data_IF_822064796943
#
_entry.id   IF_822064796943
#
_cell.length_a   1.000
_cell.length_b   1.000
_cell.length_c   1.000
_cell.angle_alpha   90.00
_cell.angle_beta   90.00
_cell.angle_gamma   90.00
#
_symmetry.space_group_name_H-M   'P 1'
#
loop_
_entity.id
_entity.type
_entity.pdbx_description
1 polymer ?
#
# COMPACT_ATOMS: atom_id res chain seq x y z
N UNK A 1 0.65 8.77 3.19
CA UNK A 1 -0.93 8.99 3.86
C UNK A 1 -0.70 8.65 5.30
N UNK A 2 -1.16 9.60 5.96
CA UNK A 2 -0.93 9.30 7.62
C UNK A 2 -2.58 9.37 7.78
N UNK A 3 -3.46 10.05 7.10
CA UNK A 3 -5.05 9.55 7.13
C UNK A 3 -5.39 10.97 8.17
N UNK A 4 -4.53 11.82 9.00
CA UNK A 4 -5.05 13.02 9.53
C UNK A 4 -5.79 14.00 9.26
N UNK A 5 -5.82 14.63 7.94
CA UNK A 5 -6.88 15.47 7.30
C UNK A 5 -7.85 15.10 6.76
N UNK A 6 -7.82 13.28 5.69
CA UNK A 6 -8.48 13.39 4.92
C UNK A 6 -7.67 11.42 4.66
N UNK A 7 -8.79 11.11 3.73
CA UNK A 7 -8.13 10.02 3.24
C UNK A 7 -7.65 9.83 2.23
N UNK A 8 -6.40 10.22 1.59
CA UNK A 8 -6.19 10.50 0.83
C UNK A 8 -6.32 10.33 -0.56
N UNK A 9 -7.90 10.09 -0.65
CA UNK A 9 -8.30 9.83 -1.64
C UNK A 9 -8.54 7.97 -1.59
N UNK A 10 -7.92 7.29 -0.62
CA UNK A 10 -8.74 6.14 -0.48
C UNK A 10 -9.75 6.15 -0.16
N UNK A 11 -10.26 5.18 -0.81
CA UNK A 11 -12.44 4.56 -0.71
C UNK A 11 -12.64 2.99 -0.26
N UNK A 12 -13.67 3.01 0.23
CA UNK A 12 -13.96 1.68 0.35
C UNK A 12 -14.95 1.03 -0.71
N UNK A 13 -14.93 0.27 -1.26
CA UNK A 13 -15.40 -0.17 -2.76
C UNK A 13 -16.56 -1.24 -3.00
N UNK A 14 -16.39 -1.43 -1.43
CA UNK A 14 -17.54 -3.19 -1.17
C UNK A 14 -18.43 -2.43 -0.74
N UNK A 15 -19.36 -1.70 -1.05
CA UNK A 15 -20.85 -0.89 -0.70
C UNK A 15 -22.02 -2.24 -0.03
N UNK A 16 -21.46 -3.32 -0.47
CA UNK A 16 -22.50 -4.39 -0.17
C UNK A 16 -23.18 -4.67 1.16
N UNK A 17 -22.22 -4.60 1.89
CA UNK A 17 -22.35 -5.09 3.51
C UNK A 17 -22.11 -3.89 4.25
N UNK A 18 -21.80 -3.84 5.65
CA UNK A 18 -22.01 -3.16 6.42
C UNK A 18 -20.20 -3.43 7.50
N UNK A 19 -19.65 -3.88 6.84
CA UNK A 19 -17.86 -4.41 6.69
C UNK A 19 -16.75 -3.69 6.02
N UNK A 20 -17.20 -2.39 6.39
CA UNK A 20 -16.90 -1.69 5.66
C UNK A 20 -14.94 -1.05 6.27
N UNK A 21 -14.11 -0.18 5.49
CA UNK A 21 -13.09 0.59 5.83
C UNK A 21 -13.49 1.84 6.14
N UNK A 22 -13.47 2.32 7.34
CA UNK A 22 -13.64 3.65 7.98
C UNK A 22 -12.67 4.57 8.70
N UNK A 23 -12.56 5.33 8.40
CA UNK A 23 -11.50 6.45 8.67
C UNK A 23 -12.43 7.22 10.07
N UNK A 24 -11.51 6.94 10.97
CA UNK A 24 -11.75 7.58 12.35
C UNK A 24 -10.73 7.47 13.55
N UNK A 25 -11.00 7.76 14.58
CA UNK A 25 -9.64 7.50 15.88
C UNK A 25 -10.38 6.46 17.01
N UNK A 26 -9.24 6.50 18.15
CA UNK A 26 -9.82 5.32 19.27
C UNK A 26 -10.27 6.16 20.05
N UNK A 27 -10.09 7.67 20.32
CA UNK A 27 -11.27 8.23 21.41
C UNK A 27 -12.65 8.35 20.48
N UNK A 28 -12.78 8.18 19.50
CA UNK A 28 -14.29 8.56 19.07
C UNK A 28 -15.04 6.82 18.78
N UNK A 29 -14.62 6.25 19.52
CA UNK A 29 -15.20 4.75 19.62
C UNK A 29 -15.97 4.67 21.00
N UNK A 30 -17.23 3.48 20.71
CA UNK A 30 -17.57 3.20 21.55
C UNK A 30 -16.83 2.27 22.90
N UNK A 31 -17.14 2.68 24.15
CA UNK A 31 -16.16 1.76 24.83
C UNK A 31 -15.88 0.42 24.64
N UNK A 32 -17.32 -0.35 24.42
CA UNK A 32 -16.53 -1.74 24.61
C UNK A 32 -15.78 -1.77 23.30
N UNK A 33 -15.30 -0.87 22.51
CA UNK A 33 -14.45 -1.55 21.39
C UNK A 33 -12.97 -0.96 21.43
N UNK A 34 -12.43 0.37 22.15
CA UNK A 34 -11.51 0.83 22.58
C UNK A 34 -10.91 -0.31 23.24
N UNK A 35 -11.28 -1.15 23.48
CA UNK A 35 -10.36 -2.17 24.41
C UNK A 35 -9.50 -3.24 23.12
N UNK A 36 -10.32 -3.05 21.96
CA UNK A 36 -9.26 -4.04 20.89
C UNK A 36 -8.94 -2.85 19.74
N UNK A 37 -9.52 -2.27 19.92
CA UNK A 37 -8.97 -1.01 18.36
C UNK A 37 -7.51 -0.54 19.17
N UNK A 38 -6.53 -0.01 18.09
CA UNK A 38 -5.19 0.82 18.41
C UNK A 38 -5.72 1.30 19.65
N UNK A 39 -5.28 1.68 21.05
CA UNK A 39 -5.04 2.69 21.70
C UNK A 39 -4.60 4.01 21.38
N UNK A 40 -4.03 4.58 20.25
CA UNK A 40 -3.24 5.44 19.95
C UNK A 40 -2.81 5.39 18.79
N UNK A 41 -3.21 6.28 17.22
CA UNK A 41 -2.68 6.36 15.98
C UNK A 41 -1.40 6.47 16.08
N UNK A 42 -0.77 5.89 14.48
CA UNK A 42 0.83 5.66 14.64
C UNK A 42 1.65 6.71 14.55
N UNK A 43 0.74 7.77 14.07
CA UNK A 43 1.45 9.02 13.50
C UNK A 43 2.21 9.65 14.35
N UNK A 44 1.38 9.85 15.23
CA UNK A 44 1.46 10.72 17.08
C UNK A 44 1.27 9.98 17.91
N UNK A 45 0.87 9.37 17.92
CA UNK A 45 0.91 8.21 19.40
C UNK A 45 0.33 8.90 20.17
N UNK A 46 -1.04 9.26 19.71
CA UNK A 46 -2.52 9.68 20.44
C UNK A 46 -4.03 9.19 19.87
N UNK A 47 -4.51 9.20 21.07
CA UNK A 47 -6.15 8.61 20.82
C UNK A 47 -7.11 9.29 19.78
N UNK A 48 -6.83 11.25 19.57
CA UNK A 48 -7.16 11.55 18.68
C UNK A 48 -6.72 11.46 16.92
N UNK A 49 -5.44 10.99 16.54
CA UNK A 49 -4.89 10.98 15.63
C UNK A 49 -5.80 9.38 15.15
N UNK A 50 -5.79 9.86 13.46
CA UNK A 50 -6.89 9.01 12.55
C UNK A 50 -6.47 7.92 11.82
N UNK A 51 -6.72 7.06 11.89
CA UNK A 51 -6.51 5.50 10.87
C UNK A 51 -7.24 5.08 10.03
N UNK A 52 -7.03 4.19 9.35
CA UNK A 52 -8.25 3.39 8.74
C UNK A 52 -8.26 1.95 9.42
N UNK A 53 -9.78 1.88 9.20
CA UNK A 53 -9.81 0.47 10.27
C UNK A 53 -11.30 0.14 9.95
N UNK A 54 -11.06 -1.82 10.28
CA UNK A 54 -12.38 -2.61 10.22
C UNK A 54 -12.90 -2.41 11.10
N UNK A 55 -13.66 -2.50 12.38
CA UNK A 55 -14.47 -2.76 13.62
C UNK A 55 -15.47 -3.01 13.52
N UNK A 56 -15.59 -4.48 14.09
CA UNK A 56 -17.18 -5.08 13.76
C UNK A 56 -17.03 -6.41 15.10
N UNK A 57 -18.12 -6.78 15.00
CA UNK A 57 -18.69 -7.52 16.25
C UNK A 57 -19.95 -8.19 14.90
N UNK A 58 -19.58 -9.02 14.39
CA UNK A 58 -20.45 -9.75 13.44
C UNK A 58 -20.27 -11.83 12.98
N UNK A 59 -21.73 -12.11 12.78
CA UNK A 59 -21.03 -13.59 12.69
C UNK A 59 -21.64 -13.81 11.07
N UNK A 60 -21.65 -13.29 10.25
CA UNK A 60 -22.25 -13.04 8.75
C UNK A 60 -21.44 -14.13 8.19
N UNK A 61 -22.21 -15.14 7.06
CA UNK A 61 -21.58 -16.11 6.46
C UNK A 61 -20.23 -15.92 5.45
N UNK A 62 -20.24 -14.65 5.10
CA UNK A 62 -19.38 -14.34 4.10
C UNK A 62 -19.30 -12.50 4.10
N UNK A 63 -18.17 -11.67 4.51
CA UNK A 63 -18.22 -10.05 4.78
C UNK A 63 -16.90 -10.11 3.82
N UNK A 64 -17.01 -8.69 3.20
CA UNK A 64 -15.96 -8.05 2.35
C UNK A 64 -15.43 -6.51 2.13
N UNK A 65 -14.53 -6.11 2.75
CA UNK A 65 -14.28 -4.76 2.76
C UNK A 65 -13.09 -4.66 1.68
N UNK A 66 -12.78 -3.40 0.95
CA UNK A 66 -11.80 -3.36 -0.31
C UNK A 66 -11.57 -1.98 -0.03
N UNK A 67 -10.21 -1.44 0.56
CA UNK A 67 -10.28 -0.02 0.70
C UNK A 67 -9.39 -0.05 -0.79
N UNK A 68 -9.49 0.87 -1.71
CA UNK A 68 -8.98 1.23 -2.95
C UNK A 68 -8.23 2.18 -2.89
N UNK A 69 -7.07 2.66 -3.21
CA UNK A 69 -6.22 3.73 -3.36
C UNK A 69 -7.04 4.23 -4.72
N UNK A 70 -6.30 6.34 -4.87
CA UNK A 70 -6.18 6.65 -5.98
C UNK A 70 -5.67 5.84 -6.90
N UNK A 71 -5.56 6.34 -8.41
CA UNK A 71 -4.69 5.70 -9.26
C UNK A 71 -3.40 6.25 -9.38
N UNK A 72 -2.19 5.60 -9.29
CA UNK A 72 -1.09 5.82 -9.30
C UNK A 72 -0.56 5.99 -10.60
N UNK A 73 0.49 6.68 -11.36
CA UNK A 73 1.03 6.63 -12.74
C UNK A 73 2.07 5.37 -12.72
N UNK A 74 3.43 5.80 -12.80
CA UNK A 74 4.32 4.80 -12.66
C UNK A 74 5.46 4.82 -11.67
N UNK A 75 6.40 4.03 -11.40
CA UNK A 75 7.45 3.92 -10.91
C UNK A 75 8.71 3.54 -11.08
N UNK A 76 9.44 4.39 -10.34
CA UNK A 76 11.13 4.16 -10.65
C UNK A 76 11.27 2.56 -10.13
N UNK A 77 12.28 2.15 -10.56
CA UNK A 77 13.28 1.02 -10.27
C UNK A 77 13.51 -0.17 -8.87
N UNK A 78 13.53 1.09 -7.61
CA UNK A 78 13.73 1.23 -6.25
C UNK A 78 12.73 1.80 -5.75
N UNK A 79 11.65 1.17 -6.45
CA UNK A 79 10.15 1.77 -5.87
C UNK A 79 9.58 1.14 -4.09
N UNK A 80 9.62 1.80 -3.22
CA UNK A 80 9.27 0.38 -1.84
C UNK A 80 8.38 1.08 -1.56
N UNK A 81 7.31 0.44 -0.92
CA UNK A 81 5.87 0.68 -0.77
C UNK A 81 6.27 0.01 1.16
N UNK A 82 5.57 0.95 1.87
CA UNK A 82 5.66 0.90 3.27
C UNK A 82 4.58 0.96 3.79
N UNK A 83 3.98 0.32 5.21
CA UNK A 83 2.70 0.88 6.02
C UNK A 83 2.54 0.30 7.35
N UNK A 84 1.78 0.82 8.18
CA UNK A 84 2.05 0.21 9.45
C UNK A 84 0.58 -0.22 9.66
N UNK A 85 0.25 -1.31 9.66
CA UNK A 85 -1.12 -2.46 10.39
C UNK A 85 -1.25 -2.94 11.55
N UNK A 86 -2.69 -3.14 11.60
CA UNK A 86 -2.82 -3.28 12.89
C UNK A 86 -3.73 -4.78 13.03
N UNK A 87 -3.86 -5.97 13.42
CA UNK A 87 -4.81 -6.91 13.33
C UNK A 87 -5.02 -7.84 14.42
N UNK A 88 -5.93 -7.70 15.56
CA UNK A 88 -5.91 -8.14 16.47
C UNK A 88 -7.40 -8.50 16.82
N UNK A 89 -7.56 -9.61 17.32
CA UNK A 89 -8.56 -9.78 17.83
C UNK A 89 -9.29 -11.93 17.52
N UNK A 90 -10.56 -11.93 17.86
CA UNK A 90 -10.79 -13.47 18.24
C UNK A 90 -11.38 -13.36 16.27
N UNK A 91 -11.04 -14.54 15.46
CA UNK A 91 -11.61 -14.79 13.66
C UNK A 91 -10.98 -13.54 13.22
N UNK A 92 -10.34 -12.49 12.94
CA UNK A 92 -9.75 -11.55 12.20
C UNK A 92 -9.77 -11.91 10.75
N UNK A 93 -8.92 -13.06 11.06
CA UNK A 93 -8.81 -13.82 9.13
C UNK A 93 -7.94 -12.82 8.34
N UNK A 94 -8.07 -13.25 7.34
CA UNK A 94 -6.92 -12.44 6.63
C UNK A 94 -7.38 -11.49 6.20
N UNK A 95 -6.02 -10.66 5.90
CA UNK A 95 -6.17 -8.60 5.29
C UNK A 95 -4.93 -9.27 3.91
N UNK A 96 -5.30 -8.47 2.91
CA UNK A 96 -4.28 -9.23 1.85
C UNK A 96 -4.44 -7.64 1.45
N UNK A 97 -2.81 -7.01 0.79
CA UNK A 97 -2.55 -5.82 -0.10
C UNK A 97 -2.26 -5.91 -1.40
N UNK A 98 -3.10 -5.90 -2.57
CA UNK A 98 -3.25 -6.26 -3.49
C UNK A 98 -2.74 -5.12 -4.49
N UNK A 99 -2.04 -5.28 -5.71
CA UNK A 99 -1.56 -4.27 -6.59
C UNK A 99 -2.56 -4.81 -8.09
N UNK A 100 -3.12 -3.83 -8.85
CA UNK A 100 -3.76 -3.90 -9.31
C UNK A 100 -3.41 -2.80 -10.77
N UNK A 101 -2.93 -3.42 -11.70
CA UNK A 101 -2.20 -2.84 -12.92
C UNK A 101 -3.30 -2.78 -14.32
N UNK A 102 -3.11 -1.45 -14.62
CA UNK A 102 -3.73 -1.48 -15.94
C UNK A 102 -3.39 -1.84 -16.90
N UNK A 103 -3.97 -2.98 -17.75
CA UNK A 103 -4.65 -3.82 -18.40
C UNK A 103 -3.52 -5.04 -18.15
N UNK A 104 -4.15 -5.91 -17.14
CA UNK A 104 -4.03 -7.11 -16.42
C UNK A 104 -5.02 -7.10 -15.88
N UNK A 105 -5.18 -8.29 -16.14
CA UNK A 105 -6.91 -8.81 -15.25
C UNK A 105 -6.56 -9.64 -14.08
N UNK A 106 -5.65 -9.99 -13.82
CA UNK A 106 -5.61 -10.38 -12.37
C UNK A 106 -4.72 -9.85 -11.49
N UNK A 107 -5.35 -9.37 -10.38
CA UNK A 107 -4.62 -8.76 -9.02
C UNK A 107 -3.37 -9.50 -9.07
N UNK A 108 -2.12 -8.91 -8.56
CA UNK A 108 -0.92 -9.26 -7.86
C UNK A 108 -1.12 -9.19 -5.98
N UNK A 109 -1.32 -10.25 -5.35
CA UNK A 109 -0.57 -10.21 -4.12
C UNK A 109 0.49 -9.56 -3.95
N UNK A 110 1.09 -8.71 -2.62
CA UNK A 110 1.87 -7.86 -2.20
C UNK A 110 2.03 -8.04 -0.77
N UNK A 111 1.43 -8.42 -0.01
CA UNK A 111 1.43 -8.85 1.36
C UNK A 111 -0.02 -9.35 2.06
N UNK A 112 0.19 -10.34 2.78
CA UNK A 112 -0.60 -10.51 3.63
C UNK A 112 -0.43 -10.70 5.02
N UNK A 113 -1.99 -10.63 5.77
CA UNK A 113 -1.49 -11.05 7.26
C UNK A 113 -2.59 -12.12 7.38
N UNK A 114 -2.48 -13.38 8.16
CA UNK A 114 -3.27 -14.41 8.25
C UNK A 114 -4.26 -15.08 9.28
N UNK A 115 -3.54 -14.40 10.51
CA UNK A 115 -4.29 -14.26 11.55
C UNK A 115 -4.29 -12.82 12.40
N UNK A 116 -4.49 -13.41 13.71
CA UNK A 116 -4.25 -12.11 14.83
C UNK A 116 -2.56 -12.13 15.45
N UNK A 117 -2.46 -11.22 15.13
CA UNK A 117 -0.80 -10.44 15.21
C UNK A 117 -0.59 -9.98 16.61
N UNK A 118 -1.55 -10.02 17.20
CA UNK A 118 -0.89 -9.06 18.73
C UNK A 118 -1.62 -7.93 18.66
N UNK A 119 -1.57 -7.47 20.42
CA UNK A 119 -2.08 -6.20 20.52
C UNK A 119 -1.06 -5.11 20.30
N UNK A 120 -0.20 -5.09 18.91
CA UNK A 120 0.41 -3.85 18.42
C UNK A 120 0.29 -3.20 17.04
N UNK A 121 0.94 -2.55 16.44
CA UNK A 121 1.21 -2.01 15.38
C UNK A 121 2.64 -2.54 14.89
N UNK A 122 2.31 -3.33 13.64
CA UNK A 122 3.03 -3.69 12.88
C UNK A 122 3.89 -2.98 11.54
N UNK A 123 5.02 -2.79 11.40
CA UNK A 123 5.32 -2.26 9.95
C UNK A 123 5.06 -3.61 8.65
N UNK A 124 4.53 -2.93 7.60
CA UNK A 124 5.06 -3.76 6.54
C UNK A 124 6.06 -3.15 4.99
N UNK A 125 6.65 -4.05 4.84
CA UNK A 125 7.42 -3.57 3.40
C UNK A 125 7.85 -3.83 2.44
N UNK A 126 7.82 -3.41 1.65
CA UNK A 126 7.16 -3.89 0.26
C UNK A 126 8.07 -3.62 -1.07
N UNK A 127 9.04 -4.13 -1.94
CA UNK A 127 9.59 -4.03 -3.11
C UNK A 127 8.54 -3.91 -4.03
N UNK A 128 8.32 -2.74 -4.23
CA UNK A 128 7.39 -2.38 -5.72
C UNK A 128 8.28 -2.39 -6.79
N UNK A 129 9.54 -2.29 -6.90
CA UNK A 129 10.01 -1.65 -8.44
C UNK A 129 9.38 -1.12 -9.52
N UNK A 130 9.91 -1.32 -10.42
CA UNK A 130 9.38 -0.82 -11.64
C UNK A 130 8.18 -1.45 -11.95
N UNK A 131 7.15 -0.21 -12.00
CA UNK A 131 5.41 -0.30 -12.51
C UNK A 131 5.59 0.98 -14.23
N UNK A 132 5.38 0.30 -15.46
CA UNK A 132 5.90 1.19 -16.61
C UNK A 132 3.88 1.61 -16.53
N UNK A 133 2.94 0.75 -16.22
CA UNK A 133 1.60 1.51 -16.13
C UNK A 133 0.85 1.74 -15.24
N UNK A 134 -0.25 2.44 -15.21
CA UNK A 134 -0.64 2.67 -13.83
C UNK A 134 -1.08 1.93 -13.14
N UNK A 135 -1.49 1.81 -11.79
CA UNK A 135 -1.84 1.29 -11.24
C UNK A 135 -2.34 1.46 -9.55
N UNK A 136 -3.13 0.82 -9.09
CA UNK A 136 -3.74 0.95 -7.86
C UNK A 136 -3.66 -0.16 -7.17
N UNK A 137 -3.42 0.08 -5.70
CA UNK A 137 -3.28 -0.35 -4.42
C UNK A 137 -4.86 -0.85 -3.66
N UNK A 138 -5.04 -1.75 -3.42
CA UNK A 138 -6.62 -2.34 -2.99
C UNK A 138 -6.06 -3.47 -1.62
N UNK A 139 -6.56 -2.76 -0.38
CA UNK A 139 -6.68 -3.92 0.79
C UNK A 139 -7.71 -4.15 0.91
N UNK A 140 -7.75 -6.01 0.66
CA UNK A 140 -9.17 -6.72 0.90
C UNK A 140 -8.60 -7.24 1.85
N UNK A 141 -10.19 -7.46 2.96
CA UNK A 141 -10.53 -8.03 3.90
C UNK A 141 -11.41 -8.99 4.01
N UNK A 142 -11.51 -10.51 4.03
CA UNK A 142 -12.95 -11.49 3.74
C UNK A 142 -12.99 -11.73 5.05
N UNK A 143 -14.07 -11.84 5.75
CA UNK A 143 -14.05 -12.77 6.92
C UNK A 143 -15.00 -13.97 6.78
N UNK A 144 -15.24 -14.72 7.13
CA UNK A 144 -15.94 -15.60 7.05
C UNK A 144 -16.58 -16.19 8.39
N UNK A 145 -17.98 -15.97 8.86
CA UNK A 145 -18.19 -16.76 9.70
C UNK A 145 -18.11 -15.19 10.43
N UNK A 146 -17.43 -15.83 12.13
CA UNK A 146 -17.14 -14.99 13.34
C UNK A 146 -16.48 -13.83 13.07
N UNK A 147 -16.01 -12.62 13.57
CA UNK A 147 -15.48 -11.88 13.45
C UNK A 147 -15.50 -11.02 14.35
N UNK A 148 -14.64 -11.06 15.26
CA UNK A 148 -14.59 -10.27 16.71
C UNK A 148 -13.51 -9.59 17.03
N UNK A 149 -12.95 -7.99 16.13
CA UNK A 149 -11.64 -7.66 16.60
C UNK A 149 -11.62 -6.22 15.46
N UNK A 150 -10.51 -6.35 15.40
CA UNK A 150 -9.83 -4.88 14.62
C UNK A 150 -9.03 -5.37 13.63
N UNK A 151 -8.89 -4.81 12.40
CA UNK A 151 -7.76 -4.67 11.27
C UNK A 151 -7.81 -2.89 11.35
N UNK A 152 -6.91 -2.49 11.07
CA UNK A 152 -6.13 -1.47 10.85
C UNK A 152 -5.45 -1.01 10.08
N UNK A 153 -5.09 0.00 9.61
CA UNK A 153 -3.44 0.51 9.03
C UNK A 153 -3.48 2.19 8.96
N UNK A 154 -2.42 2.27 8.79
CA UNK A 154 -1.98 3.70 9.00
C UNK A 154 -0.64 4.04 8.07
N UNK A 155 -0.24 5.78 8.05
CA UNK A 155 1.16 5.74 7.52
C UNK A 155 1.51 5.19 6.71
N UNK A 156 1.20 4.61 4.85
CA UNK A 156 1.14 4.67 4.09
C UNK A 156 2.00 5.34 3.39
N UNK A 157 3.23 5.11 2.67
CA UNK A 157 4.45 5.55 2.33
C UNK A 157 4.71 5.06 1.26
N UNK A 158 5.48 5.58 -0.25
CA UNK A 158 6.23 5.31 -1.19
C UNK A 158 7.65 6.24 -0.65
N UNK A 159 8.60 5.70 -1.01
CA UNK A 159 10.11 5.48 -1.10
C UNK A 159 10.86 4.98 -2.00
N UNK A 160 11.21 5.93 -2.96
CA UNK A 160 12.17 6.23 -4.07
C UNK A 160 11.41 5.41 -5.54
N UNK A 161 10.23 5.74 -5.24
CA UNK A 161 9.33 5.41 -6.20
C UNK A 161 9.59 6.66 -7.75
N UNK A 162 9.90 8.05 -7.54
CA UNK A 162 9.88 8.64 -8.65
C UNK A 162 11.19 7.98 -9.64
N UNK A 163 10.86 8.29 -10.76
CA UNK A 163 11.18 7.93 -12.27
C UNK A 163 12.74 8.79 -11.52
N UNK A 164 13.89 8.09 -12.55
CA UNK A 164 15.02 9.07 -12.38
C UNK A 164 14.75 10.52 -12.81
N UNK A 165 14.96 11.78 -12.65
CA UNK A 165 14.70 13.47 -12.86
C UNK A 165 16.01 13.48 -14.21
N UNK A 166 15.53 14.31 -15.15
CA UNK A 166 16.65 14.61 -16.42
C UNK A 166 17.85 15.28 -16.19
N UNK A 167 18.77 15.00 -16.67
CA UNK A 167 20.45 15.35 -16.06
C UNK A 167 20.64 16.02 -17.53
N UNK A 168 21.08 17.20 -17.10
CA UNK A 168 21.60 18.57 -17.95
C UNK A 168 22.85 18.03 -18.76
N UNK A 169 23.61 17.20 -17.92
CA UNK A 169 25.08 16.34 -18.94
C UNK A 169 24.93 15.28 -18.31
N UNK A 170 25.51 13.95 -19.49
CA UNK A 170 25.28 12.79 -18.81
C UNK A 170 27.19 12.33 -19.44
N UNK A 171 28.01 12.93 -18.65
CA UNK A 171 29.56 12.75 -19.13
C UNK A 171 29.96 11.72 -18.08
N UNK A 172 30.95 10.42 -19.23
CA UNK A 172 31.78 9.92 -17.85
C UNK A 172 31.75 8.12 -18.20
N UNK A 173 33.00 7.35 -18.23
CA UNK A 173 33.18 6.01 -18.70
C UNK A 173 31.84 4.99 -18.29
N UNK A 174 31.03 5.44 -17.30
CA UNK A 174 30.58 4.53 -16.78
C UNK A 174 28.87 5.29 -16.55
N UNK A 175 28.04 6.11 -17.56
CA UNK A 175 27.20 6.77 -17.66
C UNK A 175 26.61 6.10 -18.58
N UNK A 176 24.89 5.90 -18.61
CA UNK A 176 24.12 6.43 -19.56
C UNK A 176 23.16 6.96 -19.93
N UNK A 177 22.80 7.79 -21.04
CA UNK A 177 22.03 8.86 -21.08
C UNK A 177 20.61 8.36 -21.82
N UNK A 178 19.44 8.61 -20.69
CA UNK A 178 18.33 7.77 -21.56
C UNK A 178 17.76 8.64 -22.56
N UNK A 179 17.19 8.06 -23.25
CA UNK A 179 16.88 8.86 -24.28
C UNK A 179 15.82 9.97 -24.47
N UNK A 180 14.47 9.66 -24.19
CA UNK A 180 13.49 10.25 -24.03
C UNK A 180 13.71 10.90 -22.73
N UNK A 181 14.02 10.29 -20.94
CA UNK A 181 13.63 11.13 -20.17
C UNK A 181 14.67 12.42 -19.68
N UNK A 182 15.47 11.83 -20.46
CA UNK A 182 17.25 12.61 -20.62
C UNK A 182 17.85 12.22 -18.96
N UNK A 183 17.44 11.20 -18.36
CA UNK A 183 17.86 10.58 -17.20
C UNK A 183 19.42 10.13 -17.17
N UNK A 184 20.62 10.13 -16.15
CA UNK A 184 22.00 9.73 -16.48
C UNK A 184 21.86 8.91 -15.42
N UNK A 185 21.76 7.62 -15.94
CA UNK A 185 21.57 6.17 -15.25
C UNK A 185 23.09 5.51 -15.26
N UNK A 186 23.76 4.80 -13.96
CA UNK A 186 25.05 4.19 -14.08
C UNK A 186 24.83 2.71 -15.65
N UNK A 187 26.25 2.93 -15.86
CA UNK A 187 26.05 2.31 -17.19
C UNK A 187 26.03 0.69 -16.39
N UNK A 188 26.53 0.41 -15.87
CA UNK A 188 25.87 -0.98 -15.32
C UNK A 188 24.45 -1.54 -14.95
N UNK A 189 23.61 -0.65 -14.65
CA UNK A 189 21.99 -0.43 -15.21
C UNK A 189 21.77 -0.59 -16.72
N UNK A 190 22.85 -0.77 -17.97
CA UNK A 190 22.24 -0.97 -19.20
C UNK A 190 21.63 -2.44 -19.25
N UNK A 191 21.30 -2.76 -19.60
CA UNK A 191 20.50 -4.53 -20.65
C UNK A 191 20.80 -5.19 -19.05
N UNK A 192 19.76 -4.83 -17.98
CA UNK A 192 19.74 -5.71 -16.68
C UNK A 192 18.51 -6.36 -16.24
N UNK A 193 17.42 -5.89 -17.19
CA UNK A 193 15.92 -6.07 -17.32
C UNK A 193 15.43 -5.79 -16.48
N UNK A 194 15.68 -3.97 -15.92
CA UNK A 194 14.81 -3.32 -15.65
C UNK A 194 15.07 -2.01 -16.02
N UNK A 195 13.60 -1.40 -16.31
CA UNK A 195 13.80 -0.20 -17.06
C UNK A 195 14.17 0.81 -15.71
N UNK A 196 15.70 1.46 -15.44
CA UNK A 196 15.56 2.30 -14.94
C UNK A 196 15.66 3.76 -15.48
N UNK A 197 15.62 3.85 -17.03
CA UNK A 197 15.30 5.25 -17.41
C UNK A 197 14.10 5.66 -16.97
N UNK A 198 13.06 4.99 -16.84
CA UNK A 198 11.79 5.40 -17.04
C UNK A 198 11.12 5.26 -18.18
N UNK A 199 11.74 5.09 -18.98
CA UNK A 199 11.54 4.95 -20.49
C UNK A 199 11.53 3.79 -21.51
N UNK A 200 12.81 2.61 -20.99
CA UNK A 200 13.11 1.29 -21.72
C UNK A 200 14.25 1.40 -22.21
N UNK A 201 14.81 2.51 -22.59
CA UNK A 201 15.95 3.36 -23.34
C UNK A 201 17.18 2.11 -22.79
N UNK A 202 17.56 1.70 -21.54
CA UNK A 202 18.53 1.37 -21.20
C UNK A 202 18.49 -0.44 -21.50
N UNK A 203 17.53 -0.86 -21.69
CA UNK A 203 16.90 -2.16 -22.24
C UNK A 203 17.07 -2.73 -23.64
N UNK A 204 16.96 -1.55 -24.54
CA UNK A 204 17.26 -1.81 -25.72
C UNK A 204 18.65 -2.04 -26.43
N UNK A 205 18.33 -3.40 -27.20
CA UNK A 205 19.65 -3.36 -28.15
C UNK A 205 20.80 -4.21 -27.57
N UNK A 206 20.67 -4.88 -26.55
CA UNK A 206 21.24 -5.70 -25.85
C UNK A 206 21.87 -7.04 -26.27
N UNK A 207 22.49 -6.83 -26.82
CA UNK A 207 23.62 -8.32 -27.53
C UNK A 207 23.91 -9.12 -27.21
#
# INVERSE_FOLDING_TARGET
CDFERDSCGWVETANEDEFDWVRSSSSALAPAFQKQAPPQDHTYNKSEGHFMFILKNSSSISQVAQLRSPEFRQTGSNCTLSFWYYNYGQSVGAAEMQLLVGGMKQPTVLWRAYYNEGNQWLKAVIQLGRLPHPFQLSLDKISLGFYDGVSAIDDIMFENCACPHPALSCEGPNRFWCRDTKACIDSLLVCDLVDNCGDGSDEENCS
#
